data_IF_145762689868
#
_entry.id   IF_145762689868
#
_cell.length_a   1.000
_cell.length_b   1.000
_cell.length_c   1.000
_cell.angle_alpha   90.00
_cell.angle_beta   90.00
_cell.angle_gamma   90.00
#
_symmetry.space_group_name_H-M   'P 1'
#
loop_
_entity.id
_entity.type
_entity.pdbx_description
1 polymer ?
#
# COMPACT_ATOMS: atom_id res chain seq x y z
N UNK A 1 -12.42 -9.68 8.00
CA UNK A 1 -12.85 -8.55 8.21
C UNK A 1 -13.37 -7.63 7.78
N UNK A 2 -14.08 -6.66 7.95
CA UNK A 2 -14.85 -5.58 7.34
C UNK A 2 -13.84 -4.00 7.58
N UNK A 3 -14.23 -3.13 6.98
CA UNK A 3 -12.90 -1.85 7.31
C UNK A 3 -12.26 -1.31 8.49
N UNK A 4 -13.44 -1.20 9.22
CA UNK A 4 -12.98 -1.36 10.82
C UNK A 4 -12.06 -1.47 11.22
N UNK A 5 -12.58 -2.96 11.15
CA UNK A 5 -11.69 -3.85 12.13
C UNK A 5 -10.03 -4.38 10.54
N UNK A 6 -9.87 -3.79 9.83
CA UNK A 6 -8.88 -4.29 9.17
C UNK A 6 -7.92 -2.95 9.36
N UNK A 7 -8.56 -1.80 9.61
CA UNK A 7 -8.11 -0.82 9.69
C UNK A 7 -7.40 -0.82 11.19
N UNK A 8 -8.36 -0.85 12.27
CA UNK A 8 -7.69 -1.49 13.41
C UNK A 8 -6.46 -2.45 13.82
N UNK A 9 -6.96 -3.53 12.87
CA UNK A 9 -6.32 -4.89 12.69
C UNK A 9 -4.59 -4.04 11.90
N UNK A 10 -4.41 -2.77 11.08
CA UNK A 10 -3.12 -2.54 10.70
C UNK A 10 -2.76 -1.63 11.24
N UNK A 11 -3.58 -1.07 12.06
CA UNK A 11 -2.88 0.82 13.22
C UNK A 11 -1.90 -1.02 14.53
N UNK A 12 -2.63 -1.50 14.92
CA UNK A 12 -2.51 -2.16 15.90
C UNK A 12 -0.54 -2.96 15.00
N UNK A 13 -0.54 -3.06 13.80
CA UNK A 13 0.94 -3.40 13.39
C UNK A 13 2.00 -2.06 13.96
N UNK A 14 1.91 -0.93 13.97
CA UNK A 14 2.82 -0.17 14.40
C UNK A 14 2.94 -0.37 15.29
N UNK A 15 3.07 -1.07 16.47
CA UNK A 15 4.01 -1.27 17.84
C UNK A 15 4.60 -2.60 17.75
N UNK A 16 4.63 -3.12 16.60
CA UNK A 16 5.77 -4.05 15.98
C UNK A 16 7.25 -3.19 15.63
N UNK A 17 8.48 -3.72 15.97
CA UNK A 17 9.90 -3.25 16.03
C UNK A 17 10.10 -3.16 14.19
N UNK A 18 10.71 -1.99 13.77
CA UNK A 18 10.90 -2.09 12.68
C UNK A 18 12.17 -3.03 12.42
N UNK A 19 11.70 -3.87 11.26
CA UNK A 19 12.69 -4.61 10.84
C UNK A 19 13.69 -3.86 9.62
N UNK A 20 15.00 -4.09 9.91
CA UNK A 20 15.97 -3.88 8.94
C UNK A 20 15.88 -4.84 7.23
N UNK A 21 16.39 -4.47 6.31
CA UNK A 21 16.44 -5.37 4.97
C UNK A 21 14.46 -5.73 4.48
N UNK A 22 14.89 -6.58 3.42
CA UNK A 22 13.46 -6.76 2.64
C UNK A 22 13.17 -8.17 2.56
N UNK A 23 13.87 -9.14 3.64
CA UNK A 23 13.65 -10.61 3.73
C UNK A 23 12.02 -10.99 4.00
N UNK A 24 11.56 -9.91 4.49
CA UNK A 24 9.91 -10.60 5.02
C UNK A 24 9.35 -10.26 4.05
N UNK A 25 9.48 -9.23 3.31
CA UNK A 25 8.93 -8.30 2.12
C UNK A 25 8.89 -9.24 0.98
N UNK A 26 9.62 -9.74 0.96
CA UNK A 26 10.25 -10.69 -0.42
C UNK A 26 9.85 -11.98 -0.24
N UNK A 27 9.66 -12.32 0.85
CA UNK A 27 9.30 -13.82 1.28
C UNK A 27 7.76 -13.77 1.26
N UNK A 28 6.64 -12.78 1.50
CA UNK A 28 5.09 -12.33 1.51
C UNK A 28 5.47 -12.19 -0.02
N UNK A 29 5.84 -11.33 -0.88
CA UNK A 29 5.56 -11.12 -2.27
C UNK A 29 6.00 -12.45 -2.90
N UNK A 30 6.51 -13.64 -2.93
CA UNK A 30 6.59 -14.46 -2.97
C UNK A 30 5.39 -15.28 -3.29
N UNK A 31 4.98 -15.18 -1.71
CA UNK A 31 3.69 -16.27 -1.62
C UNK A 31 2.43 -15.60 -2.28
N UNK A 32 2.39 -13.98 -2.69
CA UNK A 32 1.07 -13.98 -3.85
C UNK A 32 1.33 -13.73 -5.17
N UNK A 33 2.37 -14.64 -5.57
CA UNK A 33 2.93 -14.34 -6.86
C UNK A 33 3.51 -13.16 -7.50
N UNK A 34 4.83 -12.52 -6.83
CA UNK A 34 5.06 -11.39 -7.19
C UNK A 34 4.07 -10.45 -8.15
N UNK A 35 3.19 -9.56 -7.55
CA UNK A 35 2.99 -8.62 -8.18
C UNK A 35 3.08 -7.38 -8.85
N UNK A 36 4.22 -7.16 -7.68
CA UNK A 36 4.87 -5.78 -7.94
C UNK A 36 5.86 -6.12 -9.22
N UNK A 37 6.14 -7.49 -9.64
CA UNK A 37 7.34 -7.61 -10.92
C UNK A 37 6.54 -7.41 -12.25
N UNK A 38 4.92 -6.52 -12.18
CA UNK A 38 4.32 -6.86 -13.45
C UNK A 38 3.82 -5.00 -13.27
N UNK A 39 4.61 -4.15 -12.88
CA UNK A 39 4.05 -3.07 -12.29
C UNK A 39 5.12 -2.50 -12.72
N UNK A 40 4.93 -0.79 -13.07
CA UNK A 40 6.33 0.05 -13.56
C UNK A 40 6.29 1.23 -12.23
N UNK A 41 7.14 1.56 -11.82
CA UNK A 41 7.56 2.90 -10.43
C UNK A 41 7.95 3.81 -11.15
N UNK A 42 7.55 4.83 -10.28
CA UNK A 42 8.30 5.98 -10.12
C UNK A 42 8.17 6.18 -8.88
N UNK A 43 9.48 5.96 -8.25
CA UNK A 43 9.89 6.12 -6.40
C UNK A 43 9.98 7.83 -6.46
N UNK A 44 9.57 8.47 -5.39
CA UNK A 44 9.78 9.53 -4.57
C UNK A 44 10.05 9.84 -3.41
N UNK A 45 11.14 9.92 -3.40
CA UNK A 45 11.99 10.20 -2.20
C UNK A 45 12.73 11.56 -1.82
N UNK A 46 12.67 12.32 -0.56
CA UNK A 46 12.95 13.39 0.51
C UNK A 46 12.37 13.93 1.49
N UNK A 47 12.92 14.57 1.68
CA UNK A 47 12.73 15.51 2.93
C UNK A 47 11.45 16.30 2.75
N UNK A 48 11.16 16.76 1.51
CA UNK A 48 10.30 17.94 1.20
C UNK A 48 9.67 17.42 0.22
N UNK A 49 8.41 17.80 -0.39
CA UNK A 49 7.42 17.96 -1.56
C UNK A 49 7.16 16.99 -2.52
N UNK A 50 7.67 15.76 -1.55
CA UNK A 50 6.91 14.07 -1.69
C UNK A 50 5.80 13.97 -2.13
N UNK A 51 4.56 14.85 -1.68
CA UNK A 51 3.57 14.61 -1.66
C UNK A 51 2.77 15.09 -3.08
N UNK A 52 3.41 16.38 -3.07
CA UNK A 52 2.94 17.47 -4.67
C UNK A 52 3.62 16.99 -5.60
N UNK A 53 4.66 16.65 -5.69
CA UNK A 53 5.24 15.77 -6.91
C UNK A 53 4.77 14.56 -7.43
N UNK A 54 4.84 13.93 -6.42
CA UNK A 54 3.69 12.31 -6.40
C UNK A 54 2.42 12.61 -7.37
N UNK A 55 1.47 13.80 -6.62
CA UNK A 55 0.29 13.61 -6.74
C UNK A 55 0.63 14.58 -8.74
N UNK A 56 1.30 15.06 -9.05
CA UNK A 56 1.62 16.21 -9.63
C UNK A 56 2.05 15.26 -11.23
N UNK A 57 2.67 13.99 -11.25
CA UNK A 57 3.59 13.16 -11.61
C UNK A 57 2.23 12.07 -12.00
N UNK A 58 1.33 11.51 -11.35
CA UNK A 58 0.01 11.06 -10.88
C UNK A 58 -0.78 11.41 -12.25
N UNK A 59 -1.08 12.92 -12.03
CA UNK A 59 -1.93 13.80 -12.89
C UNK A 59 -1.61 14.07 -14.43
N UNK A 60 0.01 14.27 -14.38
CA UNK A 60 0.15 14.21 -16.37
C UNK A 60 -0.02 12.43 -16.43
N UNK A 61 0.49 11.67 -15.85
CA UNK A 61 0.47 10.33 -16.08
C UNK A 61 -0.85 9.52 -16.44
N UNK A 62 -2.23 10.33 -15.92
CA UNK A 62 -3.24 9.89 -16.17
C UNK A 62 -3.47 10.55 -17.26
N UNK A 63 -3.93 11.79 -17.48
CA UNK A 63 -3.59 12.35 -18.24
C UNK A 63 -3.10 12.03 -19.86
N UNK A 64 -1.98 11.33 -19.79
CA UNK A 64 -1.34 11.02 -21.00
C UNK A 64 -2.02 9.08 -21.30
N UNK A 65 -3.00 8.78 -20.79
CA UNK A 65 -3.58 7.93 -20.94
C UNK A 65 -3.65 6.57 -20.23
N UNK A 66 -2.43 6.28 -19.32
CA UNK A 66 -1.87 5.73 -18.02
C UNK A 66 -2.90 5.73 -17.04
N UNK A 67 -3.09 4.17 -16.76
CA UNK A 67 -3.56 3.80 -15.36
C UNK A 67 -2.41 4.12 -14.34
N UNK A 68 -3.01 4.79 -13.48
CA UNK A 68 -2.10 5.41 -12.31
C UNK A 68 -2.23 5.30 -11.08
N UNK A 69 -1.39 4.20 -10.38
CA UNK A 69 -1.77 3.90 -8.78
C UNK A 69 -0.63 4.86 -8.11
N UNK A 70 -1.29 5.45 -6.85
CA UNK A 70 -0.51 6.26 -6.23
C UNK A 70 -0.83 5.83 -4.91
N UNK A 71 0.59 5.53 -4.33
CA UNK A 71 0.92 5.37 -2.89
C UNK A 71 1.71 6.28 -2.12
N UNK A 72 1.10 6.64 -1.22
CA UNK A 72 1.89 8.02 -0.33
C UNK A 72 1.52 7.92 1.08
N UNK A 73 2.30 8.36 2.05
CA UNK A 73 2.46 8.15 3.59
C UNK A 73 2.75 9.61 3.99
N UNK A 74 2.61 10.15 5.52
CA UNK A 74 1.68 9.64 5.99
C UNK A 74 -0.05 9.53 5.55
N UNK A 75 -1.21 9.41 5.90
CA UNK A 75 -2.39 9.88 6.05
C UNK A 75 -2.83 11.24 6.77
N UNK A 76 -3.37 11.70 6.79
CA UNK A 76 -4.04 12.71 7.55
C UNK A 76 -5.50 12.52 8.72
N UNK A 77 -6.29 12.14 7.93
CA UNK A 77 -7.04 11.27 8.57
C UNK A 77 -7.66 9.98 8.49
N UNK A 78 -7.50 9.78 7.45
CA UNK A 78 -8.25 8.34 6.93
C UNK A 78 -7.29 7.17 6.38
N UNK A 79 -7.02 6.43 6.56
CA UNK A 79 -6.18 4.93 6.18
C UNK A 79 -6.06 5.02 4.29
N UNK A 80 -7.32 5.30 4.01
CA UNK A 80 -7.48 5.17 2.59
C UNK A 80 -7.06 5.68 1.83
N UNK A 81 -6.65 7.17 2.21
CA UNK A 81 -5.66 8.62 1.36
C UNK A 81 -3.76 7.79 1.23
N UNK A 82 -3.74 6.92 1.42
CA UNK A 82 -2.42 6.05 1.29
C UNK A 82 -2.39 5.03 -0.16
N UNK A 83 -3.82 5.22 -0.79
CA UNK A 83 -4.28 4.60 -1.61
C UNK A 83 -4.97 4.99 -2.79
N UNK A 84 -4.30 4.79 -3.86
CA UNK A 84 -5.44 5.67 -5.53
C UNK A 84 -4.90 5.21 -6.25
N UNK A 85 -5.64 4.75 -7.21
CA UNK A 85 -5.99 4.61 -8.75
C UNK A 85 -6.65 5.78 -9.41
N UNK A 86 -6.20 6.34 -10.22
CA UNK A 86 -6.32 7.75 -11.04
C UNK A 86 -6.84 8.70 -9.93
N UNK A 87 -8.38 9.21 -10.31
CA UNK A 87 -9.10 10.08 -9.49
C UNK A 87 -9.49 9.43 -7.78
N UNK A 88 -9.20 7.92 -8.31
CA UNK A 88 -10.42 7.55 -6.76
C UNK A 88 -9.29 7.19 -6.01
N UNK A 89 -10.01 7.17 -4.72
CA UNK A 89 -9.37 6.57 -3.43
C UNK A 89 -9.78 4.65 -3.27
N UNK A 90 -9.23 4.01 -2.54
CA UNK A 90 -9.46 2.53 -2.59
C UNK A 90 -10.66 2.97 -1.60
N UNK A 91 -11.52 1.91 -2.07
CA UNK A 91 -13.48 1.59 -1.45
C UNK A 91 -12.82 0.99 -0.20
N UNK A 92 -13.78 1.48 0.66
CA UNK A 92 -13.70 0.48 2.21
C UNK A 92 -13.90 -0.92 1.97
N UNK A 93 -14.50 -1.53 0.97
CA UNK A 93 -15.01 -2.95 0.74
C UNK A 93 -13.87 -3.49 -0.26
N UNK A 94 -12.93 -2.57 -0.55
CA UNK A 94 -11.87 -2.88 -1.47
C UNK A 94 -10.08 -3.24 -0.74
N UNK A 95 -10.32 -1.85 0.53
CA UNK A 95 -8.88 -1.83 1.65
C UNK A 95 -9.56 -3.67 2.79
N UNK A 96 -10.95 -3.59 2.91
CA UNK A 96 -11.29 -4.78 3.63
C UNK A 96 -10.95 -6.46 3.40
N UNK A 97 -11.14 -5.97 1.97
CA UNK A 97 -10.93 -7.63 0.69
C UNK A 97 -8.94 -7.60 1.33
N UNK A 98 -8.58 -6.96 0.30
CA UNK A 98 -7.20 -7.18 0.18
C UNK A 98 -6.50 -7.00 1.49
N UNK A 99 -7.02 -6.35 2.90
CA UNK A 99 -6.24 -6.86 4.40
C UNK A 99 -6.27 -8.05 4.68
N UNK A 100 -7.64 -8.27 4.34
CA UNK A 100 -8.32 -9.78 4.81
C UNK A 100 -7.36 -11.25 3.86
N UNK A 101 -6.88 -11.15 2.38
CA UNK A 101 -6.23 -11.48 1.81
C UNK A 101 -4.50 -12.03 2.52
N UNK A 102 -4.60 -10.64 2.53
CA UNK A 102 -2.65 -10.42 3.24
C UNK A 102 -2.59 -11.10 4.72
N UNK A 103 -4.08 -10.93 5.20
CA UNK A 103 -3.53 -11.66 6.65
C UNK A 103 -3.95 -12.95 6.57
N UNK A 104 -4.72 -13.27 5.93
CA UNK A 104 -5.05 -15.10 5.46
C UNK A 104 -3.85 -15.61 5.26
N UNK A 105 -3.08 -15.21 4.30
CA UNK A 105 -1.83 -15.62 3.78
C UNK A 105 -0.49 -15.69 4.66
N UNK A 106 -0.90 -14.71 5.68
CA UNK A 106 0.55 -14.21 6.43
C UNK A 106 0.09 -15.56 7.83
N UNK A 107 -1.01 -16.21 7.82
CA UNK A 107 -0.96 -16.78 8.84
C UNK A 107 -0.46 -16.39 10.40
N UNK A 108 0.60 -17.00 10.37
CA UNK A 108 0.94 -16.27 12.26
C UNK A 108 2.32 -15.71 11.74
N UNK A 109 2.44 -15.35 10.08
CA UNK A 109 4.23 -14.77 10.12
C UNK A 109 4.11 -13.40 10.49
N UNK A 110 4.59 -12.29 10.66
CA UNK A 110 4.32 -10.89 11.24
C UNK A 110 4.94 -9.95 10.27
N UNK A 111 4.46 -8.88 10.03
CA UNK A 111 5.23 -7.90 8.86
C UNK A 111 4.98 -6.56 9.84
N UNK A 112 5.71 -5.72 9.27
CA UNK A 112 5.59 -4.10 9.72
C UNK A 112 4.35 -3.40 9.56
N UNK A 113 3.95 -2.60 9.91
CA UNK A 113 2.71 -1.36 9.03
C UNK A 113 3.18 -1.66 7.59
N UNK A 114 4.27 -0.62 7.66
CA UNK A 114 4.87 0.05 6.52
C UNK A 114 4.77 -1.11 5.21
N UNK A 115 5.53 -2.29 5.33
CA UNK A 115 5.11 -3.94 5.27
C UNK A 115 4.23 -4.19 4.11
N UNK A 116 2.94 -4.35 5.77
CA UNK A 116 1.90 -4.32 4.96
C UNK A 116 0.52 -3.45 4.22
N UNK A 117 1.22 -2.34 4.31
CA UNK A 117 0.51 -0.86 3.71
C UNK A 117 0.88 -1.21 2.48
N UNK A 118 2.32 -1.17 1.91
CA UNK A 118 3.05 -1.77 0.82
C UNK A 118 2.68 -2.97 0.00
N UNK A 119 2.52 -3.79 0.63
CA UNK A 119 1.44 -4.85 -0.44
C UNK A 119 -0.18 -4.72 -0.52
N UNK A 120 -0.38 -4.13 0.67
CA UNK A 120 -1.71 -3.79 0.09
C UNK A 120 -1.67 -3.08 -1.27
N UNK A 121 -0.92 -1.93 -1.09
CA UNK A 121 -0.71 -0.91 -2.33
C UNK A 121 -0.55 -2.12 -3.80
N UNK A 122 0.90 -2.87 -3.87
CA UNK A 122 0.96 -3.38 -4.84
C UNK A 122 0.16 -4.75 -5.30
N UNK A 123 -1.15 -4.95 -4.62
CA UNK A 123 -1.70 -6.15 -4.49
C UNK A 123 -3.38 -5.76 -5.07
N UNK A 124 -3.57 -4.32 -4.59
CA UNK A 124 -4.55 -3.77 -5.66
C UNK A 124 -4.50 -2.67 -6.52
N UNK A 125 -2.97 -2.53 -6.96
CA UNK A 125 -2.48 -1.79 -8.14
C UNK A 125 -2.66 -2.92 -9.54
#
# INVERSE_FOLDING_TARGET
MDYQEAWTFLDNLQFFKIKLGLESMNQFLDSVGNPHRTLRFVHVAGTNGKGSVSTTLRTILTKAGYKVGLYTSPHLSCVRERFRIDERFISKEAFARQASAIRATLGERQITYFEFATALALLWF
#
